data_IF_174040718186
#
_entry.id   IF_174040718186
#
_cell.length_a   1.000
_cell.length_b   1.000
_cell.length_c   1.000
_cell.angle_alpha   90.00
_cell.angle_beta   90.00
_cell.angle_gamma   90.00
#
_symmetry.space_group_name_H-M   'P 1'
#
loop_
_entity.id
_entity.type
_entity.pdbx_description
1 polymer ?
#
# COMPACT_ATOMS: atom_id res chain seq x y z
N UNK A 1 -9.98 87.24 10.99
CA UNK A 1 -10.03 85.51 9.25
C UNK A 1 -9.26 85.04 9.97
N UNK A 2 -9.79 83.78 10.50
CA UNK A 2 -9.36 82.71 11.12
C UNK A 2 -10.07 81.56 11.61
N UNK A 3 -11.35 81.17 11.06
CA UNK A 3 -12.02 80.10 11.34
C UNK A 3 -12.25 79.01 10.37
N UNK A 4 -11.53 78.90 9.34
CA UNK A 4 -11.85 78.49 7.89
C UNK A 4 -11.21 77.06 7.71
N UNK A 5 -9.81 76.59 8.31
CA UNK A 5 -9.47 76.00 7.90
C UNK A 5 -9.24 74.52 8.58
N UNK A 6 -10.02 74.54 9.74
CA UNK A 6 -9.67 73.24 10.21
C UNK A 6 -10.38 72.19 10.05
N UNK A 7 -12.26 72.71 9.65
CA UNK A 7 -12.99 71.58 9.41
C UNK A 7 -12.85 71.16 8.48
N UNK A 8 -12.25 71.07 7.51
CA UNK A 8 -11.23 70.59 5.93
C UNK A 8 -10.67 69.39 6.69
N UNK A 9 -9.71 69.37 7.25
CA UNK A 9 -8.85 68.51 7.59
C UNK A 9 -9.54 67.39 8.59
N UNK A 10 -10.84 67.46 9.20
CA UNK A 10 -11.38 67.00 9.93
C UNK A 10 -12.39 65.63 9.43
N UNK A 11 -13.17 65.98 8.39
CA UNK A 11 -13.72 65.44 7.54
C UNK A 11 -12.78 64.28 6.56
N UNK A 12 -11.59 64.71 6.37
CA UNK A 12 -10.74 63.88 5.45
C UNK A 12 -10.87 63.09 6.47
N UNK A 13 -9.87 63.00 7.61
CA UNK A 13 -9.44 61.68 8.62
C UNK A 13 -10.44 60.95 8.79
N UNK A 14 -11.80 61.44 8.72
CA UNK A 14 -12.90 60.47 9.46
C UNK A 14 -13.34 59.43 7.70
N UNK A 15 -13.17 60.44 6.46
CA UNK A 15 -13.53 59.68 5.59
C UNK A 15 -12.05 58.28 5.07
N UNK A 16 -11.61 58.65 5.93
CA UNK A 16 -10.09 57.69 5.65
C UNK A 16 -10.13 56.63 6.37
N UNK A 17 -10.33 56.91 8.06
CA UNK A 17 -10.99 55.89 8.37
C UNK A 17 -11.65 54.95 8.68
N UNK A 18 -12.98 55.75 8.12
CA UNK A 18 -13.95 54.62 7.45
C UNK A 18 -14.22 53.83 6.27
N UNK A 19 -13.05 53.92 5.64
CA UNK A 19 -11.96 53.07 4.15
C UNK A 19 -11.58 52.20 4.85
N UNK A 20 -10.71 52.85 5.98
CA UNK A 20 -9.94 51.50 6.61
C UNK A 20 -10.46 50.43 7.49
N UNK A 21 -11.57 51.07 8.25
CA UNK A 21 -12.37 50.26 8.61
C UNK A 21 -13.37 48.61 8.00
N UNK A 22 -13.53 49.60 6.30
CA UNK A 22 -14.39 48.83 5.97
C UNK A 22 -13.25 47.45 4.98
N UNK A 23 -12.43 48.05 4.73
CA UNK A 23 -11.13 47.28 4.15
C UNK A 23 -10.54 46.22 5.03
N UNK A 24 -10.74 46.71 6.44
CA UNK A 24 -10.20 45.57 7.72
C UNK A 24 -11.36 44.39 7.82
N UNK A 25 -12.84 44.69 7.95
CA UNK A 25 -13.69 43.97 7.53
C UNK A 25 -13.46 42.94 6.35
N UNK A 26 -13.55 43.33 5.07
CA UNK A 26 -13.49 42.40 4.22
C UNK A 26 -12.08 41.60 4.45
N UNK A 27 -11.05 42.19 4.87
CA UNK A 27 -9.52 41.26 4.69
C UNK A 27 -10.13 40.05 6.09
N UNK A 28 -11.38 40.51 7.28
CA UNK A 28 -11.57 39.95 8.02
C UNK A 28 -12.57 38.49 7.71
N UNK A 29 -13.29 38.93 6.62
CA UNK A 29 -14.25 38.18 5.84
C UNK A 29 -13.62 36.99 5.27
N UNK A 30 -12.00 37.85 4.23
CA UNK A 30 -11.33 36.69 3.41
C UNK A 30 -10.39 35.86 4.48
N UNK A 31 -9.99 36.27 5.88
CA UNK A 31 -9.20 35.35 6.22
C UNK A 31 -10.12 34.00 7.22
N UNK A 32 -11.71 34.36 7.49
CA UNK A 32 -12.42 33.86 7.97
C UNK A 32 -12.80 32.61 7.26
N UNK A 33 -13.58 33.19 5.73
CA UNK A 33 -13.60 31.76 4.35
C UNK A 33 -12.25 31.30 4.28
N UNK A 34 -10.88 31.75 4.73
CA UNK A 34 -10.07 31.12 4.27
C UNK A 34 -9.57 29.58 5.19
N UNK A 35 -10.22 30.22 6.48
CA UNK A 35 -9.90 29.46 7.39
C UNK A 35 -10.82 28.23 7.43
N UNK A 36 -12.21 28.72 7.17
CA UNK A 36 -13.05 27.57 7.24
C UNK A 36 -12.74 26.79 6.07
N UNK A 37 -12.67 27.44 5.00
CA UNK A 37 -11.96 26.23 4.14
C UNK A 37 -10.75 25.22 4.17
N UNK A 38 -9.86 25.76 4.70
CA UNK A 38 -8.53 24.97 5.72
C UNK A 38 -8.68 23.93 6.43
N UNK A 39 -9.72 24.53 7.35
CA UNK A 39 -10.27 23.50 8.22
C UNK A 39 -11.35 22.22 7.64
N UNK A 40 -11.88 22.58 6.68
CA UNK A 40 -12.88 21.26 5.70
C UNK A 40 -11.49 20.52 5.26
N UNK A 41 -10.96 21.14 4.53
CA UNK A 41 -9.48 20.27 4.05
C UNK A 41 -8.82 19.36 4.94
N UNK A 42 -8.96 20.08 6.50
CA UNK A 42 -8.43 19.09 7.32
C UNK A 42 -8.65 18.21 7.82
N UNK A 43 -10.27 18.30 8.04
CA UNK A 43 -11.34 17.37 8.23
C UNK A 43 -11.56 16.27 7.47
N UNK A 44 -11.60 16.36 6.05
CA UNK A 44 -11.61 15.76 5.02
C UNK A 44 -10.48 14.79 5.07
N UNK A 45 -9.20 15.48 5.76
CA UNK A 45 -7.99 15.02 5.22
C UNK A 45 -8.07 13.49 6.67
N UNK A 46 -8.30 14.18 8.08
CA UNK A 46 -8.16 13.38 9.04
C UNK A 46 -9.26 11.91 8.65
N UNK A 47 -10.62 12.17 8.48
CA UNK A 47 -11.33 10.71 8.12
C UNK A 47 -10.70 10.15 7.22
N UNK A 48 -10.00 10.38 5.91
CA UNK A 48 -9.39 9.53 5.41
C UNK A 48 -8.18 8.80 5.56
N UNK A 49 -7.56 9.38 6.55
CA UNK A 49 -6.43 8.50 7.22
C UNK A 49 -7.11 7.47 8.34
N UNK A 50 -8.36 7.92 9.06
CA UNK A 50 -8.73 6.70 9.53
C UNK A 50 -9.56 5.96 9.29
N UNK A 51 -10.20 5.91 8.29
CA UNK A 51 -10.69 5.33 7.10
C UNK A 51 -9.84 4.21 6.89
N UNK A 52 -8.51 4.70 6.12
CA UNK A 52 -7.60 3.87 5.69
C UNK A 52 -6.74 3.30 6.69
N UNK A 53 -6.92 3.66 8.07
CA UNK A 53 -5.96 2.77 8.93
C UNK A 53 -6.90 1.81 9.21
N UNK A 54 -8.12 2.08 9.65
CA UNK A 54 -9.28 1.32 9.91
C UNK A 54 -9.36 -0.14 9.18
N UNK A 55 -9.59 0.95 7.88
CA UNK A 55 -9.48 -0.83 6.83
C UNK A 55 -8.50 -1.59 7.00
N UNK A 56 -7.18 -1.22 6.49
CA UNK A 56 -5.83 -1.75 7.09
C UNK A 56 -6.01 -2.99 8.25
N UNK A 57 -5.97 -2.49 9.55
CA UNK A 57 -5.89 -2.87 10.85
C UNK A 57 -7.54 -4.00 10.83
N UNK A 58 -8.32 -4.10 10.19
CA UNK A 58 -9.65 -4.96 10.44
C UNK A 58 -8.95 -6.26 9.38
N UNK A 59 -8.51 -5.93 7.66
CA UNK A 59 -7.61 -6.83 7.07
C UNK A 59 -6.63 -7.44 8.06
N UNK A 60 -6.09 -6.69 8.61
CA UNK A 60 -4.87 -7.84 9.31
C UNK A 60 -5.16 -8.51 10.24
N UNK A 61 -6.42 -8.25 10.84
CA UNK A 61 -6.94 -8.80 12.07
C UNK A 61 -7.62 -10.32 11.56
N UNK A 62 -8.55 -9.97 10.89
CA UNK A 62 -9.27 -10.74 10.37
C UNK A 62 -8.36 -11.85 9.62
N UNK A 63 -6.94 -11.79 8.74
CA UNK A 63 -6.27 -12.69 8.05
C UNK A 63 -5.53 -13.54 8.97
N UNK A 64 -4.69 -12.27 10.22
CA UNK A 64 -3.98 -12.91 11.33
C UNK A 64 -5.11 -13.63 12.29
N UNK A 65 -5.96 -13.73 12.67
CA UNK A 65 -7.27 -14.52 13.61
C UNK A 65 -7.33 -15.85 12.67
N UNK A 66 -7.35 -15.96 11.50
CA UNK A 66 -7.56 -17.15 10.49
C UNK A 66 -6.49 -17.90 10.05
N UNK A 67 -5.58 -17.38 10.29
CA UNK A 67 -3.88 -18.39 9.82
C UNK A 67 -3.25 -18.21 10.87
N UNK A 68 -3.24 -17.70 12.53
CA UNK A 68 -2.44 -17.63 13.14
C UNK A 68 -1.76 -19.47 14.10
N UNK A 69 -2.85 -20.17 13.57
CA UNK A 69 -2.58 -21.49 13.71
C UNK A 69 -1.62 -22.39 13.18
N UNK A 70 -1.28 -21.95 11.98
CA UNK A 70 -1.01 -22.17 10.72
C UNK A 70 0.59 -21.89 10.08
N UNK A 71 0.52 -20.37 10.52
CA UNK A 71 2.04 -19.52 10.14
C UNK A 71 3.01 -20.46 10.46
N UNK A 72 3.13 -20.97 12.09
CA UNK A 72 4.53 -22.00 12.00
C UNK A 72 4.46 -23.02 11.61
N UNK A 73 3.23 -23.55 10.72
CA UNK A 73 3.61 -24.76 10.15
C UNK A 73 3.83 -24.77 8.35
N UNK A 74 3.90 -23.51 8.01
CA UNK A 74 4.01 -22.79 6.73
C UNK A 74 5.31 -22.30 6.82
N UNK A 75 5.46 -21.93 7.84
CA UNK A 75 6.88 -21.02 7.88
C UNK A 75 6.83 -19.62 7.39
N UNK A 76 5.53 -19.29 7.54
CA UNK A 76 4.95 -18.14 7.14
C UNK A 76 4.56 -16.94 8.25
N UNK A 77 4.52 -15.76 7.68
CA UNK A 77 4.34 -14.82 8.69
C UNK A 77 3.68 -13.71 8.02
N UNK A 78 2.43 -12.52 8.59
CA UNK A 78 1.86 -11.53 8.12
C UNK A 78 2.82 -10.04 8.63
N UNK A 79 2.93 -9.27 8.01
CA UNK A 79 3.44 -7.89 8.10
C UNK A 79 2.22 -7.09 8.00
N UNK A 80 2.19 -6.57 9.28
CA UNK A 80 0.99 -5.78 9.57
C UNK A 80 1.30 -4.46 8.91
N UNK A 81 2.37 -3.61 8.20
CA UNK A 81 2.65 -2.50 7.78
C UNK A 81 2.17 -2.70 6.29
N UNK A 82 2.61 -3.68 5.56
CA UNK A 82 2.58 -3.87 4.27
C UNK A 82 1.37 -4.60 3.80
N UNK A 83 0.75 -5.48 4.57
CA UNK A 83 -0.49 -6.30 4.68
C UNK A 83 -0.06 -7.45 3.82
N UNK A 84 1.13 -8.25 3.99
CA UNK A 84 1.76 -9.35 2.93
C UNK A 84 2.08 -10.33 3.95
N UNK A 85 1.07 -11.66 3.25
CA UNK A 85 1.90 -13.05 3.83
C UNK A 85 2.94 -13.37 3.16
N UNK A 86 3.95 -13.76 3.81
CA UNK A 86 5.18 -14.02 3.63
C UNK A 86 5.50 -15.78 3.66
N UNK A 87 5.40 -16.47 2.75
CA UNK A 87 5.99 -17.34 2.99
C UNK A 87 7.60 -17.93 2.64
N UNK A 88 8.41 -18.69 3.62
CA UNK A 88 9.82 -18.34 3.68
C UNK A 88 10.31 -19.95 3.20
N UNK A 89 11.61 -20.10 3.08
CA UNK A 89 11.96 -21.50 2.48
C UNK A 89 11.80 -21.67 1.17
N UNK A 90 12.78 -21.37 1.09
CA UNK A 90 12.93 -21.72 -0.65
C UNK A 90 12.37 -22.77 -1.40
N UNK A 91 13.36 -23.83 -0.79
CA UNK A 91 13.23 -25.41 -0.95
C UNK A 91 12.22 -26.30 -0.33
N UNK A 92 11.31 -25.35 -0.21
CA UNK A 92 10.21 -26.02 0.17
C UNK A 92 9.07 -25.31 -0.60
N UNK A 93 9.29 -24.13 -1.56
CA UNK A 93 8.64 -23.67 -2.27
C UNK A 93 8.80 -23.87 -3.44
N UNK A 94 9.61 -24.15 -3.85
CA UNK A 94 10.07 -24.27 -5.46
C UNK A 94 11.34 -25.23 -5.39
N UNK A 95 11.42 -26.24 -6.48
CA UNK A 95 12.53 -27.01 -6.80
C UNK A 95 13.53 -26.12 -7.41
N UNK A 96 14.97 -26.09 -6.88
CA UNK A 96 16.12 -25.57 -6.86
C UNK A 96 16.67 -25.21 -8.71
N UNK A 97 16.49 -23.70 -8.99
CA UNK A 97 16.70 -23.02 -10.01
C UNK A 97 15.39 -23.33 -11.07
N UNK A 98 14.71 -24.06 -10.78
CA UNK A 98 12.74 -24.04 -11.38
C UNK A 98 11.88 -23.26 -11.14
N UNK A 99 10.89 -22.88 -11.83
CA UNK A 99 9.52 -22.20 -11.23
C UNK A 99 9.04 -23.35 -10.95
N UNK A 100 9.32 -24.50 -11.06
CA UNK A 100 7.55 -26.17 -10.55
C UNK A 100 7.67 -25.70 -9.14
N UNK A 101 6.55 -25.65 -8.69
CA UNK A 101 6.05 -25.62 -7.40
C UNK A 101 5.98 -27.04 -6.38
N UNK A 102 6.85 -27.44 -5.48
CA UNK A 102 6.91 -28.39 -4.91
C UNK A 102 5.70 -28.62 -4.28
N UNK A 103 5.47 -29.86 -4.44
CA UNK A 103 4.41 -30.69 -3.38
C UNK A 103 3.71 -30.26 -1.96
N UNK A 104 4.69 -29.83 -1.17
CA UNK A 104 4.70 -29.26 -0.13
C UNK A 104 4.02 -27.59 -0.16
N UNK A 105 4.47 -27.15 -1.08
CA UNK A 105 3.89 -25.72 -1.36
C UNK A 105 2.65 -25.57 -1.84
N UNK A 106 2.29 -26.39 -2.95
CA UNK A 106 0.92 -27.12 -3.67
C UNK A 106 -0.64 -26.84 -2.29
N UNK A 107 0.03 -28.09 -1.36
CA UNK A 107 -0.71 -28.10 -0.69
C UNK A 107 -0.84 -26.73 0.40
N UNK A 108 -0.16 -26.35 0.49
CA UNK A 108 -0.03 -25.36 1.35
C UNK A 108 -1.04 -23.93 0.41
N UNK A 109 -1.00 -23.71 -0.48
CA UNK A 109 -1.40 -23.30 -1.48
C UNK A 109 -3.05 -23.68 -1.88
N UNK A 110 -3.21 -24.86 -1.46
CA UNK A 110 -4.54 -25.25 -1.41
C UNK A 110 -5.43 -24.85 -0.43
N UNK A 111 -4.75 -24.96 0.64
CA UNK A 111 -5.32 -24.83 2.10
C UNK A 111 -5.20 -22.99 1.94
N UNK A 112 -4.36 -22.69 2.22
CA UNK A 112 -4.65 -20.94 2.32
C UNK A 112 -5.19 -20.44 1.13
N UNK A 113 -5.16 -20.54 -0.01
CA UNK A 113 -5.64 -19.43 -1.04
C UNK A 113 -7.05 -19.58 -0.63
N UNK A 114 -7.75 -20.23 -1.14
CA UNK A 114 -9.32 -20.45 -1.08
C UNK A 114 -9.93 -19.52 0.33
N UNK A 115 -9.43 -19.56 1.51
CA UNK A 115 -9.41 -18.81 2.82
C UNK A 115 -8.96 -17.50 2.78
N UNK A 116 -7.93 -17.40 2.34
CA UNK A 116 -7.63 -15.74 1.95
C UNK A 116 -8.63 -15.22 1.11
N UNK A 117 -8.52 -15.79 0.02
CA UNK A 117 -9.81 -14.66 -1.30
C UNK A 117 -10.64 -14.64 -0.79
N UNK A 118 -11.58 -15.65 0.12
CA UNK A 118 -12.85 -15.58 0.60
C UNK A 118 -13.20 -14.36 1.82
N UNK A 119 -12.17 -14.46 2.83
CA UNK A 119 -12.07 -13.26 3.49
C UNK A 119 -11.78 -11.45 2.52
N UNK A 120 -11.26 -11.48 1.35
CA UNK A 120 -10.79 -10.36 0.90
C UNK A 120 -12.05 -10.33 0.18
N UNK A 121 -12.90 -10.85 -0.40
CA UNK A 121 -13.70 -10.91 -1.68
C UNK A 121 -14.81 -10.63 -1.20
N UNK A 122 -15.67 -11.18 0.08
CA UNK A 122 -16.08 -11.29 1.25
C UNK A 122 -16.85 -9.90 1.55
N UNK A 123 -15.74 -9.87 2.30
CA UNK A 123 -15.64 -8.81 3.37
C UNK A 123 -14.84 -6.83 3.13
N UNK A 124 -14.12 -7.39 1.98
CA UNK A 124 -13.38 -5.96 1.85
C UNK A 124 -12.81 -6.07 0.02
N UNK A 125 -14.21 -6.58 -0.41
CA UNK A 125 -14.19 -6.55 -1.60
C UNK A 125 -14.04 -5.57 -2.69
N UNK A 126 -14.75 -4.33 -1.94
CA UNK A 126 -14.65 -2.93 -2.71
C UNK A 126 -13.78 -2.17 -2.25
N UNK A 127 -12.71 -2.81 -0.82
CA UNK A 127 -11.80 -1.77 -0.27
C UNK A 127 -10.36 -2.46 -1.47
N UNK A 128 -10.48 -3.35 -1.85
CA UNK A 128 -9.24 -4.27 -2.44
C UNK A 128 -9.02 -3.43 -3.72
N UNK A 129 -7.54 -2.62 -4.05
CA UNK A 129 -7.44 -2.42 -5.08
C UNK A 129 -6.64 -3.37 -5.90
N UNK A 130 -5.75 -4.10 -5.53
CA UNK A 130 -5.00 -5.35 -5.74
C UNK A 130 -4.28 -5.69 -5.00
N UNK A 131 -3.70 -7.29 -5.39
CA UNK A 131 -3.75 -8.50 -4.59
C UNK A 131 -2.17 -8.61 -5.58
N UNK A 132 -1.16 -9.01 -5.11
CA UNK A 132 0.16 -9.10 -5.70
C UNK A 132 0.64 -10.17 -5.28
N UNK A 133 0.98 -11.56 -5.88
CA UNK A 133 2.21 -12.21 -6.27
C UNK A 133 3.56 -11.88 -6.36
N UNK A 134 4.17 -11.71 -4.88
CA UNK A 134 5.66 -10.80 -5.13
C UNK A 134 6.74 -11.97 -4.94
N UNK A 135 7.45 -12.22 -6.34
CA UNK A 135 8.69 -13.12 -5.83
C UNK A 135 9.85 -12.48 -5.64
N UNK A 136 10.50 -13.01 -4.59
CA UNK A 136 11.96 -12.78 -4.20
C UNK A 136 12.61 -13.28 -4.36
N UNK A 137 14.30 -13.02 -4.26
CA UNK A 137 15.10 -13.76 -4.64
C UNK A 137 16.47 -13.31 -3.69
N UNK A 138 16.97 -14.13 -3.55
CA UNK A 138 18.61 -13.85 -3.15
C UNK A 138 19.77 -12.76 -4.13
N UNK A 139 20.63 -12.14 -3.99
CA UNK A 139 21.81 -11.71 -4.31
C UNK A 139 22.52 -12.74 -5.69
N UNK A 140 22.37 -13.81 -4.77
CA UNK A 140 23.00 -15.24 -5.57
C UNK A 140 22.80 -15.78 -6.65
N UNK A 141 23.29 -16.25 -7.89
CA UNK A 141 23.06 -16.80 -9.04
C UNK A 141 24.51 -17.22 -9.55
N UNK A 142 24.33 -18.79 -9.38
CA UNK A 142 25.65 -19.35 -9.45
C UNK A 142 26.81 -19.50 -9.53
N UNK A 143 27.27 -18.58 -7.80
CA UNK A 143 28.34 -18.34 -6.73
C UNK A 143 28.29 -17.12 -7.31
N UNK A 144 27.61 -16.29 -8.16
CA UNK A 144 27.98 -14.90 -8.21
C UNK A 144 27.01 -13.85 -7.55
N UNK A 145 27.68 -13.03 -6.58
CA UNK A 145 26.85 -11.78 -5.94
C UNK A 145 26.53 -10.83 -6.53
N UNK A 146 25.48 -10.32 -6.66
CA UNK A 146 25.14 -8.52 -6.37
C UNK A 146 25.86 -8.14 -7.92
N UNK A 147 25.91 -9.23 -9.22
CA UNK A 147 26.04 -8.82 -10.22
C UNK A 147 24.76 -8.47 -11.35
N UNK A 148 25.46 -7.37 -12.56
CA UNK A 148 24.00 -7.52 -13.23
C UNK A 148 23.39 -8.69 -14.04
N UNK A 149 24.13 -9.74 -14.42
CA UNK A 149 24.31 -11.08 -14.76
C UNK A 149 22.88 -11.80 -13.65
N UNK A 150 23.27 -11.87 -12.60
CA UNK A 150 22.61 -12.54 -12.03
C UNK A 150 21.38 -11.57 -11.40
N UNK A 151 21.17 -10.57 -11.70
CA UNK A 151 20.29 -9.59 -11.55
C UNK A 151 19.05 -9.89 -12.62
N UNK A 152 19.32 -10.12 -13.47
CA UNK A 152 18.61 -10.83 -14.67
C UNK A 152 18.28 -11.41 -14.56
N UNK A 153 19.34 -13.17 -14.51
CA UNK A 153 18.61 -14.39 -14.00
C UNK A 153 17.76 -14.52 -13.19
N UNK A 154 17.97 -13.98 -12.49
CA UNK A 154 16.84 -13.54 -10.78
C UNK A 154 15.99 -13.16 -11.00
N UNK A 155 15.57 -12.22 -11.77
CA UNK A 155 14.22 -11.45 -12.33
C UNK A 155 13.41 -12.57 -13.54
N UNK A 156 14.21 -13.28 -14.57
CA UNK A 156 13.47 -13.87 -15.09
C UNK A 156 12.88 -14.71 -14.23
N UNK A 157 13.92 -15.88 -13.14
CA UNK A 157 13.21 -16.45 -12.06
C UNK A 157 12.25 -16.10 -11.50
N UNK A 158 12.25 -15.14 -10.68
CA UNK A 158 10.91 -14.80 -9.28
C UNK A 158 9.71 -14.65 -10.52
N UNK A 159 10.05 -14.08 -12.11
CA UNK A 159 8.95 -13.78 -12.50
C UNK A 159 8.10 -15.42 -13.43
N UNK A 160 8.91 -16.20 -13.38
CA UNK A 160 8.33 -17.46 -13.82
C UNK A 160 7.71 -17.71 -12.68
N UNK A 161 8.31 -17.65 -11.59
CA UNK A 161 7.61 -18.39 -10.15
C UNK A 161 6.43 -17.93 -9.74
N UNK A 162 6.05 -16.42 -9.40
CA UNK A 162 5.18 -15.29 -9.10
C UNK A 162 4.10 -16.33 -10.49
N UNK A 163 4.57 -16.46 -11.46
CA UNK A 163 3.18 -16.74 -12.80
C UNK A 163 3.18 -17.92 -12.35
N UNK A 164 3.53 -18.71 -11.83
CA UNK A 164 3.37 -20.67 -11.45
C UNK A 164 2.43 -20.57 -10.20
N UNK A 165 2.67 -19.78 -9.37
CA UNK A 165 2.09 -19.64 -7.89
C UNK A 165 0.76 -19.39 -8.80
N UNK A 166 0.50 -18.11 -9.98
CA UNK A 166 -0.67 -17.39 -10.13
C UNK A 166 -1.73 -18.39 -10.56
N UNK A 167 -0.98 -18.81 -11.72
CA UNK A 167 -1.79 -19.90 -12.82
C UNK A 167 -2.13 -21.19 -12.05
N UNK A 168 -1.71 -21.42 -10.98
CA UNK A 168 -2.15 -22.62 -10.21
C UNK A 168 -3.23 -22.19 -8.80
N UNK A 169 -2.87 -20.85 -8.20
CA UNK A 169 -3.95 -20.73 -7.08
C UNK A 169 -5.29 -20.29 -7.90
N UNK A 170 -5.26 -19.59 -9.21
CA UNK A 170 -6.42 -19.01 -9.98
C UNK A 170 -6.96 -20.24 -10.43
N UNK A 171 -6.92 -21.19 -10.92
CA UNK A 171 -7.32 -22.57 -11.23
C UNK A 171 -7.76 -23.49 -10.16
N UNK A 172 -7.86 -23.38 -8.93
CA UNK A 172 -8.36 -24.15 -7.78
C UNK A 172 -9.52 -24.23 -7.83
N UNK A 173 -10.06 -25.40 -7.44
CA UNK A 173 -11.28 -25.59 -7.80
C UNK A 173 -12.79 -24.70 -6.41
N UNK A 174 -11.69 -24.82 -5.57
CA UNK A 174 -12.75 -23.70 -4.39
C UNK A 174 -12.43 -22.46 -4.30
N UNK A 175 -11.63 -21.14 -5.64
CA UNK A 175 -11.43 -20.24 -5.88
C UNK A 175 -12.52 -19.79 -7.29
N UNK A 176 -13.29 -20.96 -8.37
CA UNK A 176 -13.67 -20.90 -9.22
C UNK A 176 -15.25 -19.33 -9.49
N UNK A 177 -15.59 -19.88 -8.04
CA UNK A 177 -17.17 -18.46 -8.04
C UNK A 177 -16.12 -17.23 -7.80
N UNK A 178 -15.13 -16.47 -7.56
CA UNK A 178 -14.07 -15.58 -7.36
C UNK A 178 -13.41 -14.76 -8.42
N UNK A 179 -13.56 -16.34 -9.39
CA UNK A 179 -12.63 -15.94 -10.96
C UNK A 179 -12.33 -14.20 -11.26
N UNK A 180 -13.48 -14.00 -11.99
CA UNK A 180 -13.91 -12.90 -12.48
C UNK A 180 -13.40 -11.85 -11.97
N UNK A 181 -13.87 -11.46 -9.97
CA UNK A 181 -13.44 -10.82 -9.19
C UNK A 181 -11.73 -11.01 -9.38
N UNK A 182 -10.90 -11.90 -9.09
CA UNK A 182 -9.57 -12.43 -9.21
C UNK A 182 -8.68 -11.91 -10.71
N UNK A 183 -9.08 -11.83 -11.44
CA UNK A 183 -8.71 -11.77 -12.90
C UNK A 183 -8.45 -10.39 -12.52
N UNK A 184 -9.66 -9.40 -12.67
CA UNK A 184 -9.30 -8.11 -11.65
C UNK A 184 -8.57 -7.22 -10.88
N UNK A 185 -8.27 -7.97 -9.84
CA UNK A 185 -7.31 -7.60 -8.93
C UNK A 185 -6.28 -8.66 -8.72
N UNK A 186 -5.51 -9.73 -9.23
CA UNK A 186 -4.82 -9.80 -9.13
C UNK A 186 -3.38 -9.86 -10.38
N UNK A 187 -2.33 -9.64 -9.41
CA UNK A 187 -1.08 -9.27 -10.43
C UNK A 187 0.29 -10.45 -9.75
N UNK A 188 1.13 -11.12 -10.96
CA UNK A 188 2.15 -11.66 -10.40
C UNK A 188 3.74 -10.41 -10.84
N UNK A 189 4.32 -10.61 -9.85
CA UNK A 189 5.14 -9.62 -9.91
C UNK A 189 6.89 -10.50 -9.95
N UNK A 190 7.81 -10.78 -10.20
CA UNK A 190 8.62 -10.84 -9.69
C UNK A 190 9.67 -9.73 -9.32
N UNK A 191 10.37 -10.09 -8.50
CA UNK A 191 11.25 -8.31 -8.13
C UNK A 191 12.65 -8.85 -7.99
N UNK A 192 13.44 -9.80 -8.57
CA UNK A 192 14.65 -10.27 -8.17
C UNK A 192 14.90 -9.93 -6.78
N UNK A 193 16.55 -9.81 -6.84
CA UNK A 193 16.88 -9.27 -5.32
C UNK A 193 16.85 -8.05 -5.19
N UNK A 194 15.65 -7.06 -5.61
CA UNK A 194 15.47 -5.64 -5.42
C UNK A 194 15.56 -5.27 -3.70
N UNK A 195 14.67 -5.78 -3.28
CA UNK A 195 13.93 -6.07 -1.97
C UNK A 195 14.20 -7.32 -1.18
N UNK A 196 15.76 -7.30 -0.73
CA UNK A 196 16.81 -8.25 -0.17
C UNK A 196 16.77 -7.66 1.32
N UNK A 197 16.20 -9.03 2.38
CA UNK A 197 15.74 -8.65 3.54
C UNK A 197 17.38 -8.59 4.10
N UNK A 198 18.34 -8.03 5.08
CA UNK A 198 19.30 -7.52 5.27
C UNK A 198 19.33 -7.63 6.94
N UNK A 199 20.22 -8.19 7.78
CA UNK A 199 20.29 -8.47 9.04
C UNK A 199 21.81 -7.97 9.77
N UNK A 200 21.82 -6.80 10.57
CA UNK A 200 23.11 -6.01 10.54
C UNK A 200 23.61 -5.51 9.49
N UNK A 201 23.02 -5.00 8.38
CA UNK A 201 23.50 -4.27 7.18
C UNK A 201 23.16 -5.55 5.93
N UNK A 202 23.80 -6.76 6.74
CA UNK A 202 24.34 -8.50 5.85
C UNK A 202 22.80 -8.92 4.99
N UNK A 203 22.85 -9.39 4.15
CA UNK A 203 21.76 -10.07 3.08
C UNK A 203 21.79 -11.41 4.04
N UNK A 204 20.62 -11.78 4.84
CA UNK A 204 19.76 -13.16 4.70
C UNK A 204 19.60 -13.97 3.60
N UNK A 205 20.41 -14.28 2.80
CA UNK A 205 19.56 -14.99 1.62
C UNK A 205 18.33 -16.16 1.84
N UNK A 206 18.10 -16.61 3.03
CA UNK A 206 17.07 -17.69 2.91
C UNK A 206 15.63 -16.90 3.16
N UNK A 207 15.84 -15.88 4.02
CA UNK A 207 14.64 -15.17 4.35
C UNK A 207 14.84 -14.03 2.92
N UNK A 208 15.66 -13.70 2.02
CA UNK A 208 15.36 -12.80 1.00
C UNK A 208 14.57 -13.34 -0.20
N UNK A 209 15.09 -14.85 -0.27
CA UNK A 209 14.23 -15.69 -1.10
C UNK A 209 12.62 -16.61 -0.45
N UNK A 210 11.72 -15.61 -0.91
CA UNK A 210 10.90 -15.80 -0.54
C UNK A 210 9.33 -15.24 -1.46
N UNK A 211 8.23 -16.26 -1.32
CA UNK A 211 7.17 -15.64 -1.71
C UNK A 211 5.99 -14.69 -1.14
N UNK A 212 5.65 -13.42 -1.44
CA UNK A 212 4.33 -12.57 -0.59
C UNK A 212 3.38 -12.48 -1.22
N UNK A 213 2.28 -12.86 -0.97
CA UNK A 213 0.69 -12.21 -1.12
C UNK A 213 0.30 -10.74 -0.14
N UNK A 214 0.98 -10.06 -0.86
CA UNK A 214 0.77 -8.36 -0.90
C UNK A 214 -1.08 -7.81 -1.16
N UNK A 215 -1.44 -7.47 -0.23
CA UNK A 215 -2.57 -6.79 -0.14
C UNK A 215 -2.41 -4.84 -0.88
N UNK A 216 -3.23 -4.35 -1.87
CA UNK A 216 -3.09 -2.85 -1.52
C UNK A 216 -4.76 -2.61 -1.62
N UNK A 217 -5.00 -1.70 -0.82
CA UNK A 217 -6.11 -1.14 -0.76
C UNK A 217 -6.74 0.18 -1.66
N UNK A 218 -7.72 0.48 -2.28
CA UNK A 218 -7.88 1.84 -2.80
C UNK A 218 -7.84 2.83 -2.11
N UNK A 219 -7.55 2.99 -0.65
CA UNK A 219 -7.52 4.12 0.57
C UNK A 219 -6.02 4.05 0.37
N UNK A 220 -5.57 3.32 0.06
CA UNK A 220 -3.73 3.62 0.09
C UNK A 220 -3.71 4.50 -1.33
N UNK A 221 -4.11 4.11 -2.13
CA UNK A 221 -4.25 4.86 -3.71
C UNK A 221 -4.71 6.58 -3.30
N UNK A 222 -5.93 6.40 -2.85
CA UNK A 222 -6.08 8.23 -2.59
C UNK A 222 -5.28 8.63 -1.40
N UNK A 223 -4.67 8.04 -0.77
CA UNK A 223 -3.37 8.47 0.16
C UNK A 223 -2.14 9.36 -0.73
N UNK A 224 -2.33 8.59 -1.77
CA UNK A 224 -0.82 9.01 -2.79
C UNK A 224 -1.31 9.96 -3.36
N UNK A 225 -2.71 9.98 -3.91
CA UNK A 225 -2.93 10.96 -4.40
C UNK A 225 -2.78 12.50 -4.02
N UNK A 226 -3.61 12.34 -2.62
CA UNK A 226 -3.52 13.57 -1.76
C UNK A 226 -2.51 14.02 -1.18
N UNK A 227 -1.17 13.32 -0.93
CA UNK A 227 -0.23 13.42 -1.04
C UNK A 227 0.29 14.08 -2.11
N UNK A 228 0.35 13.76 -3.51
CA UNK A 228 1.03 14.21 -4.33
C UNK A 228 0.26 15.70 -4.77
N UNK A 229 -0.99 16.32 -4.47
CA UNK A 229 -1.71 17.53 -5.23
C UNK A 229 -1.18 18.31 -3.75
N UNK A 230 -0.29 17.88 -2.57
CA UNK A 230 -0.04 19.08 -1.85
C UNK A 230 1.65 19.64 -1.82
N UNK A 231 2.30 18.76 -3.03
CA UNK A 231 3.15 19.37 -3.42
C UNK A 231 3.61 19.93 -4.66
N UNK A 232 2.39 19.90 -5.24
CA UNK A 232 2.36 20.82 -6.82
C UNK A 232 1.90 22.38 -6.41
#
# INVERSE_FOLDING_TARGET
MQKRKFKVTENYWMSVSDMMSALMIIFLFIAIAFMIKVQKQQDTMNHLIIDYRDVKINIYNDLYNEFKDDFSKWDAEIDPQTLSIKFQEPEVLFTTGSSDINPKFKAILEDFFPRYIAILSQKYGDDIQEIRIEGHTSSEWNGQHGTMEAYFKNMELSQARTRSVLEYTITLPNVINQQEWLIEKITANGLSYSQRIKENGIENPDKSRRVEFRIRTKAEDTMDELIKDRFE
#
